data_IF_043107027965
#
_entry.id   IF_043107027965
#
_cell.length_a   1.000
_cell.length_b   1.000
_cell.length_c   1.000
_cell.angle_alpha   90.00
_cell.angle_beta   90.00
_cell.angle_gamma   90.00
#
_symmetry.space_group_name_H-M   'P 1'
#
loop_
_entity.id
_entity.type
_entity.pdbx_description
1 polymer ?
#
# COMPACT_ATOMS: atom_id res chain seq x y z
N UNK A 1 33.96 -13.44 -63.97
CA UNK A 1 33.08 -12.72 -63.40
C UNK A 1 33.03 -13.83 -62.41
N UNK A 2 33.98 -13.52 -60.80
CA UNK A 2 33.79 -14.39 -59.73
C UNK A 2 32.98 -13.22 -58.84
N UNK A 3 31.62 -13.96 -58.37
CA UNK A 3 30.61 -13.08 -57.30
C UNK A 3 31.12 -14.02 -55.41
N UNK A 4 32.01 -12.85 -55.20
CA UNK A 4 32.65 -13.41 -53.68
C UNK A 4 30.71 -13.05 -53.24
N UNK A 5 30.64 -13.86 -52.14
CA UNK A 5 29.22 -14.36 -51.07
C UNK A 5 29.69 -13.67 -49.74
N UNK A 6 29.76 -12.71 -48.70
CA UNK A 6 29.80 -12.07 -47.87
C UNK A 6 29.64 -13.11 -46.72
N UNK A 7 29.93 -13.96 -46.12
CA UNK A 7 30.16 -14.71 -44.97
C UNK A 7 28.84 -13.93 -43.82
N UNK A 8 28.03 -14.39 -43.56
CA UNK A 8 27.00 -13.76 -42.26
C UNK A 8 27.53 -14.51 -40.90
N UNK A 9 28.10 -13.66 -39.97
CA UNK A 9 28.44 -14.32 -38.83
C UNK A 9 26.83 -13.88 -38.30
N UNK A 10 27.03 -15.48 -37.78
CA UNK A 10 25.93 -15.83 -37.07
C UNK A 10 26.29 -15.49 -35.66
N UNK A 11 26.10 -14.06 -34.65
CA UNK A 11 26.38 -13.79 -33.52
C UNK A 11 25.09 -14.52 -32.32
N UNK A 12 25.34 -15.29 -31.75
CA UNK A 12 24.92 -16.22 -30.73
C UNK A 12 24.58 -15.38 -29.82
N UNK A 13 23.51 -14.90 -29.61
CA UNK A 13 23.77 -14.37 -27.76
C UNK A 13 22.70 -14.86 -26.86
N UNK A 14 23.14 -15.60 -26.14
CA UNK A 14 22.84 -16.08 -25.23
C UNK A 14 22.55 -15.51 -23.97
N UNK A 15 21.10 -15.32 -24.22
CA UNK A 15 20.24 -14.49 -23.17
C UNK A 15 20.40 -15.26 -21.62
N UNK A 16 21.43 -15.25 -20.58
CA UNK A 16 21.12 -16.23 -19.71
C UNK A 16 20.08 -15.21 -18.66
N UNK A 17 18.62 -16.02 -18.34
CA UNK A 17 17.86 -15.57 -17.43
C UNK A 17 18.17 -15.69 -16.22
N UNK A 18 18.87 -14.85 -15.61
CA UNK A 18 18.62 -14.61 -14.03
C UNK A 18 17.61 -15.05 -13.07
N UNK A 19 17.06 -16.24 -12.93
CA UNK A 19 16.00 -16.52 -12.54
C UNK A 19 15.88 -15.78 -11.20
N UNK A 20 15.33 -15.03 -10.75
CA UNK A 20 15.03 -14.11 -9.90
C UNK A 20 14.05 -14.55 -8.84
N UNK A 21 14.43 -15.93 -8.20
CA UNK A 21 13.67 -16.53 -7.20
C UNK A 21 13.93 -16.09 -5.98
N UNK A 22 13.70 -14.99 -5.06
CA UNK A 22 13.84 -14.51 -3.98
C UNK A 22 12.66 -14.06 -3.50
N UNK A 23 11.31 -14.54 -3.45
CA UNK A 23 10.02 -13.95 -3.08
C UNK A 23 10.60 -14.11 -0.63
N UNK A 24 11.66 -13.26 -0.87
CA UNK A 24 11.64 -13.01 0.68
C UNK A 24 10.19 -11.80 0.56
N UNK A 25 9.50 -12.81 1.49
CA UNK A 25 8.42 -11.59 2.18
C UNK A 25 9.37 -10.26 3.02
N UNK A 26 9.20 -9.83 2.66
CA UNK A 26 9.72 -8.19 3.32
C UNK A 26 9.33 -7.77 3.88
N UNK A 27 9.26 -7.93 5.22
CA UNK A 27 8.17 -7.80 6.62
C UNK A 27 8.83 -6.10 6.23
N UNK A 28 7.71 -5.52 6.04
CA UNK A 28 7.72 -4.11 5.63
C UNK A 28 8.04 -3.06 7.15
N UNK A 29 9.46 -3.20 7.41
CA UNK A 29 9.68 -2.55 8.74
C UNK A 29 9.60 -1.09 8.42
N UNK A 30 8.77 -0.34 9.07
CA UNK A 30 9.03 1.03 8.69
C UNK A 30 10.64 1.59 9.15
N UNK A 31 11.19 2.72 8.81
CA UNK A 31 12.39 2.91 8.84
C UNK A 31 12.50 3.71 9.77
N UNK A 32 13.44 3.52 11.00
CA UNK A 32 13.71 3.92 12.33
C UNK A 32 13.43 5.82 12.48
N UNK A 33 12.45 5.86 13.04
CA UNK A 33 11.77 7.18 13.29
C UNK A 33 13.31 8.19 14.16
N UNK A 34 13.36 9.45 13.19
CA UNK A 34 14.19 10.49 13.86
C UNK A 34 13.68 11.33 14.73
N UNK A 35 12.57 11.24 15.00
CA UNK A 35 11.91 12.16 15.26
C UNK A 35 10.11 12.03 15.84
N UNK A 36 8.91 12.43 16.69
CA UNK A 36 7.67 12.13 16.92
C UNK A 36 6.98 11.85 16.03
N UNK A 37 7.02 12.96 14.77
CA UNK A 37 6.02 12.79 13.63
C UNK A 37 6.57 11.58 12.97
N UNK A 38 7.34 11.39 12.93
CA UNK A 38 7.89 10.02 11.97
C UNK A 38 8.05 8.81 12.80
N UNK A 39 7.97 8.78 14.21
CA UNK A 39 7.59 8.21 15.43
C UNK A 39 5.96 7.78 15.36
N UNK A 40 4.96 8.60 15.29
CA UNK A 40 3.79 8.52 14.49
C UNK A 40 2.89 7.53 13.31
N UNK A 41 3.70 8.36 12.36
CA UNK A 41 3.83 7.76 10.75
C UNK A 41 3.92 6.51 10.64
N UNK A 42 5.09 5.98 11.85
CA UNK A 42 5.70 4.61 11.70
C UNK A 42 4.55 3.94 12.12
N UNK A 43 4.09 4.21 13.51
CA UNK A 43 2.87 3.11 14.33
C UNK A 43 1.70 3.04 13.52
N UNK A 44 1.34 4.29 12.69
CA UNK A 44 0.03 4.51 12.23
C UNK A 44 0.36 3.33 11.10
N UNK A 45 1.41 3.45 9.77
CA UNK A 45 1.22 2.57 9.27
C UNK A 45 1.68 1.01 9.53
N UNK A 46 2.26 0.60 10.46
CA UNK A 46 2.36 -0.77 10.88
C UNK A 46 0.87 -1.18 11.47
N UNK A 47 0.12 -0.49 12.15
CA UNK A 47 -0.90 -0.61 12.41
C UNK A 47 -1.71 -1.20 11.34
N UNK A 48 -2.09 -0.03 10.27
CA UNK A 48 -2.60 -0.36 9.06
C UNK A 48 -2.61 -1.56 8.44
N UNK A 49 -0.98 -1.82 8.05
CA UNK A 49 -0.47 -3.01 6.87
C UNK A 49 -0.55 -4.23 8.18
N UNK A 50 -0.85 -4.20 8.95
CA UNK A 50 -1.18 -5.24 10.09
C UNK A 50 -2.45 -5.75 9.92
N UNK A 51 -3.67 -4.65 10.13
CA UNK A 51 -5.28 -4.57 10.02
C UNK A 51 -5.52 -5.46 8.46
N UNK A 52 -4.76 -4.64 7.29
CA UNK A 52 -5.14 -5.55 5.74
C UNK A 52 -4.52 -6.05 5.94
N UNK A 53 -3.48 -6.83 6.39
CA UNK A 53 -2.77 -8.20 6.38
C UNK A 53 -4.30 -9.00 6.79
N UNK A 54 -5.00 -8.96 7.80
CA UNK A 54 -5.96 -9.97 8.53
C UNK A 54 -6.80 -10.00 7.42
N UNK A 55 -7.00 -9.19 6.47
CA UNK A 55 -8.54 -9.29 5.39
C UNK A 55 -7.85 -10.04 4.55
N UNK A 56 -6.48 -10.27 4.12
CA UNK A 56 -5.56 -11.06 2.88
C UNK A 56 -6.31 -12.41 3.58
N UNK A 57 -6.53 -13.01 4.64
CA UNK A 57 -6.91 -14.11 4.84
C UNK A 57 -8.02 -14.54 4.72
N UNK A 58 -9.08 -13.91 4.52
CA UNK A 58 -10.44 -13.82 4.59
C UNK A 58 -11.22 -14.58 2.97
N UNK A 59 -11.72 -15.65 3.12
CA UNK A 59 -12.36 -16.08 1.17
C UNK A 59 -13.03 -15.47 0.59
N UNK A 60 -14.05 -14.64 0.91
CA UNK A 60 -15.03 -13.57 0.62
C UNK A 60 -14.30 -12.23 0.10
N UNK A 61 -14.72 -12.08 -0.74
CA UNK A 61 -14.12 -11.44 -1.56
C UNK A 61 -14.80 -9.26 -1.18
N UNK A 62 -16.15 -9.91 -0.84
CA UNK A 62 -16.70 -8.72 -0.50
C UNK A 62 -16.40 -8.68 1.16
N UNK A 63 -16.11 -9.37 2.08
CA UNK A 63 -15.72 -9.19 3.09
C UNK A 63 -14.57 -8.78 3.29
N UNK A 64 -13.26 -9.49 2.62
CA UNK A 64 -12.14 -9.02 2.42
C UNK A 64 -12.01 -7.15 1.53
N UNK A 65 -12.74 -6.88 0.78
CA UNK A 65 -12.79 -5.61 0.48
C UNK A 65 -13.24 -5.08 1.57
N UNK A 66 -14.69 -5.30 2.20
CA UNK A 66 -14.86 -3.90 3.48
C UNK A 66 -13.71 -4.18 4.90
N UNK A 67 -13.47 -5.04 4.79
CA UNK A 67 -12.03 -5.53 6.45
C UNK A 67 -11.15 -4.59 6.09
N UNK A 68 -10.41 -4.82 4.72
CA UNK A 68 -9.07 -4.06 3.88
C UNK A 68 -9.33 -2.68 3.56
N UNK A 69 -10.63 -2.49 3.13
CA UNK A 69 -10.87 -1.11 2.88
C UNK A 69 -11.20 0.26 4.34
N UNK A 70 -11.82 -0.41 5.38
CA UNK A 70 -11.64 0.08 6.78
C UNK A 70 -10.45 0.46 7.21
N UNK A 71 -9.65 -0.75 7.51
CA UNK A 71 -8.49 -1.09 7.58
C UNK A 71 -7.54 0.61 6.94
N UNK A 72 -7.47 0.40 5.73
CA UNK A 72 -7.02 1.60 4.41
C UNK A 72 -7.49 3.37 5.08
N UNK A 73 -8.87 2.92 5.04
CA UNK A 73 -9.44 4.24 5.33
C UNK A 73 -9.53 5.09 7.24
N UNK A 74 -8.79 4.18 7.94
CA UNK A 74 -8.19 4.22 9.35
C UNK A 74 -6.82 4.81 9.10
N UNK A 75 -6.36 4.21 8.36
CA UNK A 75 -4.93 5.15 8.31
C UNK A 75 -4.77 6.35 7.87
N UNK A 76 -5.17 6.53 6.43
CA UNK A 76 -5.76 7.62 6.12
C UNK A 76 -6.41 8.71 7.00
N UNK A 77 -7.08 8.41 7.69
CA UNK A 77 -7.68 9.84 9.15
C UNK A 77 -6.29 9.48 9.92
N UNK A 78 -5.77 8.74 10.06
CA UNK A 78 -4.65 8.44 11.47
C UNK A 78 -3.31 9.36 10.42
N UNK A 79 -2.86 9.63 9.22
CA UNK A 79 -2.04 10.21 8.46
C UNK A 79 -3.03 11.86 8.87
N UNK A 80 -3.97 11.95 8.60
CA UNK A 80 -4.59 13.45 8.31
C UNK A 80 -4.51 13.80 9.45
N UNK A 81 -4.96 13.44 10.59
CA UNK A 81 -4.33 14.10 12.19
C UNK A 81 -3.04 14.60 12.30
N UNK A 82 -2.19 13.41 11.87
CA UNK A 82 -0.64 13.61 11.83
C UNK A 82 -0.22 15.06 11.55
N UNK A 83 -0.98 15.02 10.07
CA UNK A 83 -1.01 16.49 9.48
C UNK A 83 -1.16 17.73 10.32
N UNK A 84 -2.58 17.56 10.13
CA UNK A 84 -3.39 18.61 11.48
C UNK A 84 -2.16 18.87 12.30
N UNK A 85 -1.46 17.34 13.40
CA UNK A 85 -0.69 17.92 14.49
C UNK A 85 0.98 18.86 14.39
N UNK A 86 1.34 18.30 13.18
CA UNK A 86 2.90 19.04 12.89
C UNK A 86 2.83 19.46 11.35
N UNK A 87 1.82 19.69 10.50
CA UNK A 87 1.96 20.29 9.33
C UNK A 87 1.57 21.77 9.39
N UNK A 88 2.26 22.35 8.75
CA UNK A 88 1.71 23.98 8.98
C UNK A 88 1.38 24.36 7.23
N UNK A 89 1.56 23.66 6.73
CA UNK A 89 0.71 24.23 5.14
C UNK A 89 -0.64 24.52 5.24
N UNK A 90 -1.42 25.80 4.75
CA UNK A 90 -2.70 25.72 4.43
C UNK A 90 -3.38 24.56 3.77
N UNK A 91 -2.78 24.80 2.49
CA UNK A 91 -3.41 24.12 1.96
C UNK A 91 -3.50 22.08 2.19
N UNK A 92 -2.05 22.05 2.40
CA UNK A 92 -2.10 20.18 3.20
C UNK A 92 -3.17 20.10 4.47
N UNK A 93 -3.36 20.91 5.38
CA UNK A 93 -4.04 20.73 6.21
C UNK A 93 -5.50 21.01 6.07
N UNK A 94 -5.89 21.98 5.02
CA UNK A 94 -7.31 22.22 4.50
C UNK A 94 -7.61 20.43 3.81
N UNK A 95 -6.88 19.84 3.04
CA UNK A 95 -7.07 18.26 2.42
C UNK A 95 -7.13 17.48 3.56
N UNK A 96 -6.24 17.34 4.81
CA UNK A 96 -6.48 16.45 5.77
C UNK A 96 -7.38 16.52 6.61
N UNK A 97 -8.10 17.88 6.67
CA UNK A 97 -9.31 18.24 7.04
C UNK A 97 -10.51 17.43 6.34
N UNK A 98 -10.40 17.60 4.81
CA UNK A 98 -11.84 17.43 3.85
C UNK A 98 -11.60 15.52 3.86
N UNK A 99 -10.16 15.16 4.31
CA UNK A 99 -10.48 13.37 4.23
C UNK A 99 -10.77 13.14 5.46
N UNK A 100 -10.67 13.36 6.37
CA UNK A 100 -11.08 13.33 7.99
C UNK A 100 -12.59 12.59 7.63
N UNK A 101 -13.11 14.08 7.06
CA UNK A 101 -15.08 14.24 6.91
C UNK A 101 -15.18 13.33 5.77
N UNK A 102 -14.44 13.47 4.91
CA UNK A 102 -14.86 12.39 3.82
C UNK A 102 -14.99 10.66 4.15
N UNK A 103 -13.72 10.21 4.70
CA UNK A 103 -13.81 8.77 4.57
C UNK A 103 -13.99 8.04 6.17
N UNK A 104 -14.71 9.32 7.28
CA UNK A 104 -15.75 8.46 8.01
C UNK A 104 -17.24 7.66 8.18
N UNK A 105 -17.93 8.59 7.10
CA UNK A 105 -19.14 8.21 6.38
C UNK A 105 -18.88 6.86 5.81
N UNK A 106 -18.07 6.33 5.67
CA UNK A 106 -17.66 5.47 4.05
C UNK A 106 -17.06 3.87 4.95
N UNK A 107 -16.10 4.08 6.38
CA UNK A 107 -15.72 3.37 7.55
C UNK A 107 -17.44 3.11 7.73
N UNK A 108 -18.30 4.35 8.15
CA UNK A 108 -19.84 3.67 9.24
C UNK A 108 -20.30 2.75 8.33
N UNK A 109 -20.82 2.94 6.75
CA UNK A 109 -20.84 2.30 6.01
C UNK A 109 -20.71 0.78 5.41
N UNK A 110 -19.59 0.52 5.23
CA UNK A 110 -18.58 -0.67 5.62
C UNK A 110 -18.88 -1.27 6.87
N UNK A 111 -18.37 -1.02 7.92
CA UNK A 111 -18.89 -1.43 9.32
C UNK A 111 -20.22 -2.01 9.44
N UNK A 112 -21.27 -1.14 9.17
CA UNK A 112 -23.18 -1.50 8.74
C UNK A 112 -23.28 -2.89 8.21
N UNK A 113 -22.43 -2.71 6.73
CA UNK A 113 -22.52 -3.94 6.08
C UNK A 113 -21.97 -4.94 6.68
N UNK A 114 -20.93 -4.87 7.27
CA UNK A 114 -20.15 -6.22 7.99
C UNK A 114 -20.99 -6.79 8.88
N UNK A 115 -21.82 -6.64 9.54
CA UNK A 115 -22.66 -6.78 10.69
C UNK A 115 -23.51 -7.29 10.06
N UNK A 116 -24.06 -7.01 9.36
CA UNK A 116 -25.13 -7.26 8.56
C UNK A 116 -24.81 -9.00 7.71
N UNK A 117 -23.78 -8.73 7.43
CA UNK A 117 -22.99 -10.16 6.37
C UNK A 117 -21.75 -10.98 6.90
N UNK A 118 -21.50 -10.87 7.93
CA UNK A 118 -19.68 -11.48 8.44
C UNK A 118 -20.98 -12.17 9.73
N UNK A 119 -21.46 -13.38 8.91
CA UNK A 119 -22.01 -14.40 10.64
C UNK A 119 -20.81 -15.50 10.33
#
# INVERSE_FOLDING_TARGET
MKKLLPLAALIASTFSFTTFADTTHSMHMSPPATNEMQKELNQSMDKMHSEMANSMNEQNADIAFAQGMIAHHLGAIDMAKIELKYGTDPEMRKLAEEIINAQGPEIEQMQKWLEKNKK
#
